data_IF_292388955428
#
_entry.id   IF_292388955428
#
_cell.length_a   1.000
_cell.length_b   1.000
_cell.length_c   1.000
_cell.angle_alpha   90.00
_cell.angle_beta   90.00
_cell.angle_gamma   90.00
#
_symmetry.space_group_name_H-M   'P 1'
#
loop_
_entity.id
_entity.type
_entity.pdbx_description
1 polymer ?
#
# COMPACT_ATOMS: atom_id res chain seq x y z
N UNK A 1 -12.37 -7.69 7.00
CA UNK A 1 -11.45 -7.05 7.02
C UNK A 1 -11.40 -6.16 8.44
N UNK A 2 -9.69 -5.90 8.24
CA UNK A 2 -9.71 -4.97 9.80
C UNK A 2 -9.07 -3.41 9.01
N UNK A 3 -8.98 -2.40 9.86
CA UNK A 3 -8.84 -1.22 9.57
C UNK A 3 -8.14 -0.64 10.22
N UNK A 4 -7.06 0.67 10.06
CA UNK A 4 -6.31 1.24 10.98
C UNK A 4 -5.73 2.23 9.99
N UNK A 5 -5.60 3.54 10.55
CA UNK A 5 -4.64 4.68 10.29
C UNK A 5 -3.60 3.99 9.77
N UNK A 6 -3.06 4.51 8.41
CA UNK A 6 -1.70 3.90 8.00
C UNK A 6 -0.36 4.47 8.56
N UNK A 7 0.74 4.04 9.46
CA UNK A 7 1.05 4.12 10.04
C UNK A 7 2.19 5.54 9.59
N UNK A 8 2.12 5.27 8.18
CA UNK A 8 3.56 6.71 7.24
C UNK A 8 2.26 8.02 7.44
N UNK A 9 1.33 8.00 7.26
CA UNK A 9 0.37 9.08 7.54
C UNK A 9 -1.36 9.09 7.97
N UNK A 10 -1.05 9.33 9.27
CA UNK A 10 -2.69 8.65 9.76
C UNK A 10 -3.57 9.30 9.47
N UNK A 11 -3.59 10.26 8.07
CA UNK A 11 -5.34 10.67 7.03
C UNK A 11 -5.39 9.78 6.33
N UNK A 12 -4.90 8.90 6.53
CA UNK A 12 -5.07 7.90 5.06
C UNK A 12 -5.07 6.66 5.87
N UNK A 13 -6.62 6.13 5.69
CA UNK A 13 -6.80 4.60 6.07
C UNK A 13 -6.65 3.67 5.51
N UNK A 14 -5.77 2.11 6.24
CA UNK A 14 -5.33 1.21 5.71
C UNK A 14 -6.23 0.16 5.89
N UNK A 15 -6.66 -0.25 5.35
CA UNK A 15 -7.73 -1.40 4.91
C UNK A 15 -6.86 -3.12 4.32
N UNK A 16 -6.84 -3.60 5.64
CA UNK A 16 -6.33 -5.06 5.49
C UNK A 16 -7.19 -6.12 5.26
N UNK A 17 -6.98 -6.94 4.01
CA UNK A 17 -8.27 -7.56 3.91
C UNK A 17 -7.64 -9.06 3.18
N UNK A 18 -7.90 -10.43 3.84
CA UNK A 18 -7.25 -11.88 3.49
C UNK A 18 -7.93 -12.00 2.59
N UNK A 19 -7.72 -12.35 0.99
CA UNK A 19 -8.21 -12.97 0.14
C UNK A 19 -8.69 -14.12 0.55
N UNK A 20 -8.11 -15.33 1.05
CA UNK A 20 -8.06 -16.32 1.67
C UNK A 20 -9.38 -16.66 2.86
N UNK A 21 -9.94 -15.64 3.56
CA UNK A 21 -10.93 -15.79 4.43
C UNK A 21 -11.98 -14.92 4.19
N UNK A 22 -11.53 -14.11 2.77
CA UNK A 22 -12.69 -13.07 2.36
C UNK A 22 -12.72 -13.08 0.71
N UNK A 23 -13.25 -14.31 0.39
CA UNK A 23 -12.97 -14.18 -1.28
C UNK A 23 -13.99 -13.82 -1.47
N UNK A 24 -15.19 -13.43 -1.16
CA UNK A 24 -16.21 -12.24 -1.65
C UNK A 24 -16.31 -10.71 -2.15
N UNK A 25 -15.36 -10.39 -0.92
CA UNK A 25 -15.39 -8.99 -0.56
C UNK A 25 -14.54 -8.27 -2.34
N UNK A 26 -15.24 -7.32 -2.75
CA UNK A 26 -14.62 -5.90 -3.89
C UNK A 26 -12.86 -6.18 -3.71
N UNK A 27 -12.59 -6.14 -2.52
CA UNK A 27 -11.43 -5.80 -2.49
C UNK A 27 -10.00 -6.85 -2.62
N UNK A 28 -11.15 -8.11 -2.30
CA UNK A 28 -10.10 -9.15 -2.41
C UNK A 28 -9.95 -9.81 -3.97
N UNK A 29 -11.43 -9.21 -4.54
CA UNK A 29 -11.29 -9.90 -6.07
C UNK A 29 -10.53 -8.94 -6.35
N UNK A 30 -10.71 -7.69 -6.11
CA UNK A 30 -9.19 -6.82 -7.26
C UNK A 30 -7.91 -7.10 -7.07
N UNK A 31 -7.81 -7.27 -5.76
CA UNK A 31 -6.40 -8.07 -5.13
C UNK A 31 -5.70 -8.84 -5.70
N UNK A 32 -6.66 -10.26 -6.05
CA UNK A 32 -6.58 -11.31 -6.69
C UNK A 32 -6.29 -10.98 -8.66
N UNK A 33 -7.49 -10.34 -8.86
CA UNK A 33 -7.64 -10.46 -10.22
C UNK A 33 -6.26 -9.80 -10.51
N UNK A 34 -6.07 -8.50 -10.07
CA UNK A 34 -4.79 -7.67 -10.76
C UNK A 34 -3.25 -8.27 -10.46
N UNK A 35 -3.15 -9.32 -9.46
CA UNK A 35 -2.30 -9.63 -9.19
C UNK A 35 -1.33 -8.90 -8.77
N UNK A 36 -2.02 -7.88 -7.59
CA UNK A 36 -0.95 -7.24 -6.44
C UNK A 36 -1.33 -7.30 -4.92
N UNK A 37 0.18 -6.41 -4.59
CA UNK A 37 -0.33 -6.87 -2.93
C UNK A 37 -0.94 -5.53 -2.01
N UNK A 38 -1.64 -4.17 -3.49
CA UNK A 38 -2.24 -3.26 -3.02
C UNK A 38 -2.39 -2.73 -3.45
N UNK A 39 -3.61 -1.52 -3.65
CA UNK A 39 -4.00 -0.53 -4.01
C UNK A 39 -4.14 0.89 -3.42
N UNK A 40 -4.75 1.84 -4.66
CA UNK A 40 -5.21 3.17 -3.54
C UNK A 40 -6.81 3.61 -3.80
N UNK A 41 -7.26 3.71 -3.65
CA UNK A 41 -8.85 4.74 -3.70
C UNK A 41 -8.48 6.43 -3.59
N UNK A 42 -8.86 7.07 -4.31
CA UNK A 42 -8.45 8.55 -4.19
C UNK A 42 -9.65 9.07 -4.99
N UNK A 43 -10.17 10.41 -4.70
CA UNK A 43 -11.19 11.35 -6.30
C UNK A 43 -12.58 11.43 -5.06
N UNK A 44 -13.24 12.49 -6.05
CA UNK A 44 -14.66 12.80 -5.66
C UNK A 44 -15.25 11.55 -5.08
N UNK A 45 -15.57 10.60 -5.69
CA UNK A 45 -16.52 9.50 -4.93
C UNK A 45 -15.71 8.62 -3.68
N UNK A 46 -14.22 8.62 -3.33
CA UNK A 46 -14.17 8.61 -2.19
C UNK A 46 -13.40 10.05 -1.16
N UNK A 47 -14.55 10.52 -0.44
CA UNK A 47 -14.05 12.03 0.21
C UNK A 47 -12.67 11.54 1.45
N UNK A 48 -12.60 10.24 1.39
CA UNK A 48 -11.04 9.74 2.83
C UNK A 48 -10.20 9.01 1.62
N UNK A 49 -9.40 9.57 1.36
CA UNK A 49 -8.20 7.95 0.81
C UNK A 49 -8.18 6.91 1.50
N UNK A 50 -7.77 5.88 1.06
CA UNK A 50 -7.84 5.01 1.50
C UNK A 50 -7.03 4.16 0.77
N UNK A 51 -5.84 3.37 1.07
CA UNK A 51 -5.64 1.79 0.64
C UNK A 51 -5.92 0.77 1.36
N UNK A 52 -5.75 -0.53 0.39
CA UNK A 52 -5.89 -1.59 1.00
C UNK A 52 -4.87 -2.42 0.38
N UNK A 53 -4.38 -3.30 1.50
CA UNK A 53 -3.68 -3.88 1.25
C UNK A 53 -3.59 -5.58 1.21
N UNK A 54 -3.02 -6.81 0.63
CA UNK A 54 -3.29 -8.16 1.24
C UNK A 54 -2.71 -8.69 2.34
N UNK A 55 -3.88 -9.16 3.53
CA UNK A 55 -3.23 -9.35 4.69
C UNK A 55 -2.26 -10.63 5.03
N UNK A 56 -2.26 -11.36 3.44
CA UNK A 56 -1.36 -12.34 3.84
C UNK A 56 0.05 -11.88 3.24
N UNK A 57 0.74 -10.59 3.21
CA UNK A 57 1.53 -10.65 2.88
C UNK A 57 2.58 -10.32 4.76
N UNK A 58 1.61 -10.15 5.89
CA UNK A 58 2.10 -9.91 7.11
C UNK A 58 2.21 -11.43 7.53
N UNK A 59 1.47 -12.17 6.93
CA UNK A 59 1.85 -13.21 7.62
C UNK A 59 3.10 -14.32 6.77
N UNK A 60 3.62 -13.67 5.73
CA UNK A 60 4.64 -14.40 4.94
C UNK A 60 5.82 -14.20 5.25
N UNK A 61 6.66 -15.03 5.72
CA UNK A 61 7.97 -14.75 6.41
C UNK A 61 9.20 -14.38 5.33
N UNK A 62 8.84 -14.10 3.82
CA UNK A 62 9.34 -13.63 2.68
C UNK A 62 9.46 -12.11 2.70
N UNK A 63 8.14 -11.86 3.15
CA UNK A 63 7.29 -10.44 3.52
C UNK A 63 8.20 -9.65 4.74
N UNK A 64 9.27 -9.39 4.72
CA UNK A 64 10.16 -8.04 5.88
C UNK A 64 9.30 -7.20 6.34
N UNK A 65 9.31 -6.63 7.21
CA UNK A 65 9.25 -5.19 7.84
C UNK A 65 8.91 -4.34 6.51
N UNK A 66 10.78 -3.95 5.76
CA UNK A 66 10.86 -3.44 4.32
C UNK A 66 9.94 -3.47 3.53
N UNK A 67 9.58 -4.38 3.21
CA UNK A 67 9.08 -4.90 2.38
C UNK A 67 7.60 -4.16 2.33
N UNK A 68 6.60 -4.44 3.54
CA UNK A 68 5.41 -4.01 4.21
C UNK A 68 5.64 -2.63 3.92
N UNK A 69 6.26 -1.87 4.51
CA UNK A 69 6.29 -0.54 4.32
C UNK A 69 6.88 0.07 2.82
N UNK A 70 7.76 -0.28 1.76
CA UNK A 70 7.56 0.09 0.60
C UNK A 70 6.37 0.00 0.06
N UNK A 71 5.52 -1.30 -0.08
CA UNK A 71 4.06 -1.18 -0.50
C UNK A 71 3.33 -0.07 -0.14
N UNK A 72 3.27 -0.29 1.37
CA UNK A 72 2.43 1.11 1.99
C UNK A 72 2.73 2.33 1.45
N UNK A 73 3.97 2.17 1.20
CA UNK A 73 4.81 3.83 0.80
C UNK A 73 4.21 4.16 -0.93
N UNK A 74 4.35 2.95 -1.10
CA UNK A 74 4.07 2.65 -2.85
C UNK A 74 2.52 3.39 -3.25
N UNK A 75 1.90 2.93 -2.01
CA UNK A 75 0.44 3.38 -2.25
C UNK A 75 0.18 4.73 -1.75
N UNK A 76 0.54 4.70 -0.75
CA UNK A 76 0.51 6.27 -0.45
C UNK A 76 0.98 8.09 -1.19
N UNK A 77 1.82 7.01 -1.90
CA UNK A 77 2.80 7.45 -3.13
C UNK A 77 1.61 8.27 -3.98
N UNK A 78 0.85 7.03 -4.37
CA UNK A 78 -0.40 7.15 -5.49
C UNK A 78 -1.55 8.25 -4.61
N UNK A 79 -1.84 8.40 -3.71
CA UNK A 79 -2.62 9.14 -3.16
C UNK A 79 -2.24 10.32 -2.91
N UNK A 80 -0.99 10.49 -2.45
CA UNK A 80 -0.17 11.83 -2.37
C UNK A 80 -0.44 13.03 -3.40
N UNK A 81 0.15 12.44 -4.59
CA UNK A 81 0.32 13.14 -6.21
C UNK A 81 -0.84 12.84 -6.74
N UNK A 82 -1.76 11.89 -6.74
CA UNK A 82 -2.91 11.62 -7.51
C UNK A 82 -2.92 11.55 -8.80
N UNK A 83 -1.80 10.47 -8.79
CA UNK A 83 -1.55 9.57 -10.19
C UNK A 83 -1.60 7.92 -9.89
N UNK A 84 -1.62 7.66 -11.26
CA UNK A 84 -1.57 6.16 -11.07
C UNK A 84 -0.32 5.63 -11.92
N UNK A 85 0.24 6.35 -12.06
CA UNK A 85 1.72 6.47 -12.62
C UNK A 85 2.98 5.69 -11.95
N UNK A 86 2.83 4.21 -12.13
CA UNK A 86 3.82 3.44 -11.05
C UNK A 86 5.47 4.31 -10.96
N UNK A 87 6.45 4.55 -11.92
CA UNK A 87 7.39 4.85 -11.21
C UNK A 87 7.52 6.39 -10.83
N UNK A 88 6.26 7.11 -10.87
CA UNK A 88 5.87 7.87 -9.68
C UNK A 88 5.93 7.66 -8.67
N UNK A 89 5.18 6.90 -8.31
CA UNK A 89 4.64 5.98 -6.97
C UNK A 89 5.59 5.62 -6.24
N UNK A 90 6.70 4.86 -7.10
CA UNK A 90 7.82 3.80 -6.79
C UNK A 90 8.96 5.40 -5.94
N UNK A 91 9.23 6.49 -7.01
CA UNK A 91 10.49 7.82 -6.50
C UNK A 91 9.49 8.55 -5.24
N UNK A 92 8.74 8.98 -5.30
CA UNK A 92 7.59 9.35 -4.34
C UNK A 92 7.75 8.39 -3.19
N UNK A 93 7.51 7.25 -2.77
CA UNK A 93 7.76 6.96 -1.97
C UNK A 93 8.65 6.72 -1.53
N UNK A 94 10.03 6.33 -2.13
CA UNK A 94 10.87 5.93 -1.69
C UNK A 94 11.63 7.43 -0.90
N UNK A 95 11.14 8.77 -1.52
CA UNK A 95 11.51 10.02 -0.84
C UNK A 95 10.91 9.85 0.51
N UNK A 96 9.63 9.62 0.91
CA UNK A 96 8.65 9.96 1.59
C UNK A 96 9.77 8.78 3.15
N UNK A 97 10.05 7.91 2.40
CA UNK A 97 10.62 6.41 3.40
C UNK A 97 11.95 6.88 4.01
N UNK A 98 13.07 7.69 3.12
CA UNK A 98 14.25 8.30 3.54
C UNK A 98 13.77 9.39 4.25
N UNK A 99 12.96 10.27 4.25
CA UNK A 99 12.72 11.23 5.54
C UNK A 99 12.24 10.69 6.18
N UNK A 100 11.87 9.80 6.78
CA UNK A 100 10.94 8.91 7.81
C UNK A 100 12.01 8.04 8.37
N UNK A 101 13.55 7.77 7.61
CA UNK A 101 14.63 6.80 8.32
C UNK A 101 14.31 5.65 7.85
N UNK A 102 13.54 5.14 6.97
CA UNK A 102 13.13 3.49 6.70
C UNK A 102 13.31 3.43 5.04
N UNK A 103 15.98 3.62 5.44
CA UNK A 103 16.34 3.30 4.40
C UNK A 103 16.14 2.49 3.57
N UNK A 104 16.21 0.96 4.14
CA UNK A 104 16.15 -0.62 3.92
C UNK A 104 14.95 -0.34 2.81
N UNK A 105 14.05 0.41 2.88
CA UNK A 105 12.57 0.14 2.40
C UNK A 105 12.15 1.11 1.38
N UNK A 106 13.16 2.30 1.57
CA UNK A 106 13.12 2.80 0.56
C UNK A 106 14.26 2.19 -0.87
N UNK A 107 15.04 1.75 -0.42
CA UNK A 107 16.23 0.98 -1.26
C UNK A 107 15.16 -0.02 -2.13
N UNK A 108 14.12 -0.41 -1.90
CA UNK A 108 14.05 -1.68 -2.43
C UNK A 108 12.96 -1.02 -3.69
N UNK A 109 12.17 0.18 -3.22
CA UNK A 109 11.60 1.15 -3.97
C UNK A 109 12.42 1.75 -5.44
N UNK A 110 13.70 1.64 -4.83
CA UNK A 110 14.66 2.52 -5.79
C UNK A 110 15.34 1.17 -6.41
N UNK A 111 14.91 -0.13 -6.03
CA UNK A 111 15.51 -1.02 -6.99
C UNK A 111 14.41 -1.42 -8.21
N UNK A 112 13.08 -0.91 -8.37
CA UNK A 112 12.28 -1.72 -8.88
C UNK A 112 12.44 -1.29 -10.97
#
# INVERSE_FOLDING_TARGET
MDHAWCPLDQRVLMILVNPDEEPDEAAAVKLVTDNTLGFAVWGEDHPRPAMVLDARMLQDEEFTADHVLAVMAHELAHINERTEDEPTADSVGALLLRELGHIGAAELLESR
#
